data_IF_531388882838
#
_entry.id   IF_531388882838
#
_cell.length_a   1.000
_cell.length_b   1.000
_cell.length_c   1.000
_cell.angle_alpha   90.00
_cell.angle_beta   90.00
_cell.angle_gamma   90.00
#
_symmetry.space_group_name_H-M   'P 1'
#
loop_
_entity.id
_entity.type
_entity.pdbx_description
1 polymer ?
#
# COMPACT_ATOMS: atom_id res chain seq x y z
N UNK A 1 -6.96 5.01 -14.36
CA UNK A 1 -7.49 5.38 -13.52
C UNK A 1 -7.61 6.85 -13.25
N UNK A 2 -8.98 7.40 -12.97
CA UNK A 2 -9.57 8.55 -12.95
C UNK A 2 -8.68 9.78 -11.85
N UNK A 3 -8.21 10.69 -12.38
CA UNK A 3 -6.94 11.19 -11.66
C UNK A 3 -7.62 11.90 -10.07
N UNK A 4 -8.99 11.70 -10.23
CA UNK A 4 -9.59 12.22 -8.66
C UNK A 4 -9.79 11.56 -7.47
N UNK A 5 -9.50 10.31 -8.04
CA UNK A 5 -9.65 9.04 -7.72
C UNK A 5 -8.43 8.64 -6.74
N UNK A 6 -7.47 9.14 -7.08
CA UNK A 6 -5.97 9.23 -6.51
C UNK A 6 -5.56 9.92 -5.86
N UNK A 7 -6.04 11.04 -6.08
CA UNK A 7 -5.72 12.65 -5.45
C UNK A 7 -6.76 12.18 -4.06
N UNK A 8 -7.68 12.36 -4.39
CA UNK A 8 -8.69 11.23 -2.94
C UNK A 8 -7.82 10.63 -2.00
N UNK A 9 -7.23 9.53 -2.45
CA UNK A 9 -6.65 8.27 -1.66
C UNK A 9 -5.11 9.22 -0.59
N UNK A 10 -4.51 10.14 -1.51
CA UNK A 10 -3.75 10.25 -1.40
C UNK A 10 -3.86 11.22 0.22
N UNK A 11 -4.87 12.81 -0.32
CA UNK A 11 -5.38 12.98 0.51
C UNK A 11 -5.68 12.53 1.78
N UNK A 12 -6.65 11.51 1.89
CA UNK A 12 -7.22 10.38 3.04
C UNK A 12 -5.67 9.98 3.20
N UNK A 13 -4.60 8.91 2.84
CA UNK A 13 -3.60 8.60 3.49
C UNK A 13 -2.92 10.05 4.10
N UNK A 14 -2.53 11.53 3.36
CA UNK A 14 -1.63 12.35 4.58
C UNK A 14 -2.54 12.82 5.29
N UNK A 15 -3.92 13.21 5.57
CA UNK A 15 -5.09 13.31 6.78
C UNK A 15 -4.58 12.28 7.80
N UNK A 16 -4.25 10.89 7.25
CA UNK A 16 -4.30 9.51 8.62
C UNK A 16 -3.15 9.66 9.08
N UNK A 17 -1.68 10.32 8.13
CA UNK A 17 -0.77 10.04 8.71
C UNK A 17 -0.03 11.37 9.80
N UNK A 18 -0.77 12.52 9.59
CA UNK A 18 -0.46 13.66 9.70
C UNK A 18 -0.96 13.30 11.35
N UNK A 19 -2.40 13.33 11.77
CA UNK A 19 -2.80 12.33 12.68
C UNK A 19 -2.27 11.52 13.90
N UNK A 20 -1.92 10.18 12.83
CA UNK A 20 -1.73 9.49 13.54
C UNK A 20 -0.42 9.56 14.23
N UNK A 21 0.07 10.09 13.02
CA UNK A 21 1.35 10.54 13.78
C UNK A 21 2.20 11.61 14.99
N UNK A 22 0.99 12.31 14.65
CA UNK A 22 1.28 13.44 16.05
C UNK A 22 0.77 12.67 17.09
N UNK A 23 -0.38 12.06 17.18
CA UNK A 23 -1.20 10.97 18.32
C UNK A 23 0.53 9.76 18.95
N UNK A 24 1.11 9.33 17.76
CA UNK A 24 2.09 8.43 18.46
C UNK A 24 3.20 9.46 18.81
N UNK A 25 4.05 10.71 18.38
CA UNK A 25 4.85 11.43 19.07
C UNK A 25 4.19 11.71 20.26
N UNK A 26 3.06 12.63 20.71
CA UNK A 26 2.56 12.52 21.67
C UNK A 26 2.64 11.78 22.59
N UNK A 27 2.70 10.53 22.80
CA UNK A 27 1.89 9.63 23.22
C UNK A 27 3.78 8.83 24.01
N UNK A 28 4.74 9.02 23.11
CA UNK A 28 5.96 7.60 23.27
C UNK A 28 7.08 8.74 23.45
N UNK A 29 6.81 10.29 22.64
CA UNK A 29 7.57 11.31 23.24
C UNK A 29 7.74 12.48 23.63
N UNK A 30 6.10 13.14 23.59
CA UNK A 30 6.04 14.03 23.72
C UNK A 30 6.20 14.44 25.05
N UNK A 31 4.91 13.24 25.82
CA UNK A 31 4.36 13.11 27.35
C UNK A 31 6.15 12.43 28.53
N UNK A 32 6.53 11.35 27.69
CA UNK A 32 7.33 10.93 28.61
C UNK A 32 8.52 11.55 28.90
N UNK A 33 8.91 12.51 27.38
CA UNK A 33 9.83 13.57 27.90
C UNK A 33 9.26 14.99 28.99
N UNK A 34 8.63 15.33 29.10
CA UNK A 34 7.67 15.60 30.25
C UNK A 34 7.29 15.35 31.68
N UNK A 35 7.87 14.24 31.73
CA UNK A 35 7.43 13.50 33.03
C UNK A 35 8.35 13.80 34.19
N UNK A 36 9.58 14.57 34.32
CA UNK A 36 10.93 14.63 34.87
C UNK A 36 10.60 16.73 35.08
N UNK A 37 9.64 17.20 34.30
CA UNK A 37 9.62 18.71 34.56
C UNK A 37 8.20 19.15 35.52
N UNK A 38 8.54 20.06 36.14
CA UNK A 38 7.36 20.90 37.19
C UNK A 38 6.77 21.11 36.11
N UNK A 39 5.17 20.70 36.74
CA UNK A 39 4.02 20.58 36.55
C UNK A 39 3.22 22.33 35.83
N UNK A 40 4.05 23.15 36.09
CA UNK A 40 3.50 24.76 35.82
C UNK A 40 4.31 24.64 34.10
N UNK A 41 5.81 24.67 34.13
CA UNK A 41 6.21 24.61 33.09
C UNK A 41 5.51 23.49 32.10
N UNK A 42 5.45 22.11 32.32
CA UNK A 42 4.98 21.16 31.55
C UNK A 42 3.75 21.62 30.89
N UNK A 43 2.88 22.16 31.76
CA UNK A 43 1.58 22.95 31.31
C UNK A 43 1.73 23.68 30.16
N UNK A 44 2.35 24.98 30.40
CA UNK A 44 3.06 26.42 29.25
C UNK A 44 3.39 25.81 27.64
N UNK A 45 4.36 24.96 28.25
CA UNK A 45 4.97 23.96 26.68
C UNK A 45 3.54 23.03 26.36
N UNK A 46 2.61 22.51 27.04
CA UNK A 46 1.73 21.32 26.22
C UNK A 46 0.49 22.29 25.55
N UNK A 47 0.35 23.67 26.50
CA UNK A 47 -0.16 24.74 26.07
C UNK A 47 0.33 25.26 24.54
N UNK A 48 1.24 25.44 24.66
CA UNK A 48 1.83 26.11 23.02
C UNK A 48 1.92 25.29 22.43
N UNK A 49 1.88 24.38 22.46
CA UNK A 49 1.95 23.19 21.30
C UNK A 49 0.92 23.19 20.87
N UNK A 50 0.03 22.91 21.69
CA UNK A 50 -1.61 22.15 21.35
C UNK A 50 -1.79 23.42 20.50
N UNK A 51 -2.14 24.70 21.14
CA UNK A 51 -2.11 26.00 20.16
C UNK A 51 -1.89 25.85 18.59
N UNK A 52 -0.54 25.34 18.37
CA UNK A 52 0.22 25.24 16.59
C UNK A 52 -0.29 23.77 16.07
N UNK A 53 -0.47 23.27 17.02
CA UNK A 53 -1.25 21.45 16.62
C UNK A 53 -2.74 21.51 16.07
N UNK A 54 -3.40 22.28 17.07
CA UNK A 54 -4.65 21.90 16.41
C UNK A 54 -5.54 22.43 15.41
N UNK A 55 -4.77 23.53 14.49
CA UNK A 55 -5.31 23.51 13.03
C UNK A 55 -4.91 22.48 12.22
N UNK A 56 -4.30 22.05 12.61
CA UNK A 56 -3.15 20.60 11.86
C UNK A 56 -4.14 19.30 12.00
N UNK A 57 -4.83 19.17 13.27
CA UNK A 57 -5.83 18.37 13.96
C UNK A 57 -7.40 18.55 12.93
N UNK A 58 -7.33 19.77 12.99
CA UNK A 58 -8.99 20.17 12.28
C UNK A 58 -8.19 19.82 10.85
N UNK A 59 -7.50 20.13 10.21
CA UNK A 59 -7.40 20.37 8.77
C UNK A 59 -7.10 18.98 8.44
N UNK A 60 -6.50 17.96 9.16
CA UNK A 60 -6.35 16.20 9.04
C UNK A 60 -7.78 15.72 9.22
N UNK A 61 -8.39 15.78 10.21
CA UNK A 61 -10.21 15.64 10.30
C UNK A 61 -10.63 15.60 9.06
N UNK A 62 -10.96 17.33 8.76
CA UNK A 62 -11.49 17.63 7.52
C UNK A 62 -11.31 16.95 6.36
N UNK A 63 -9.92 16.81 6.17
CA UNK A 63 -9.48 15.46 5.16
C UNK A 63 -9.58 14.52 4.71
N UNK A 64 -9.72 13.98 6.18
CA UNK A 64 -10.35 12.28 5.82
C UNK A 64 -11.63 12.24 6.27
N UNK A 65 -12.65 13.28 6.54
CA UNK A 65 -14.24 13.21 6.43
C UNK A 65 -14.15 13.50 4.73
N UNK A 66 -14.16 14.52 4.20
CA UNK A 66 -14.34 14.97 2.68
C UNK A 66 -13.46 13.76 1.79
N UNK A 67 -12.07 13.14 1.76
CA UNK A 67 -11.84 12.38 0.88
C UNK A 67 -12.79 10.94 1.22
N UNK A 68 -13.11 10.65 2.67
CA UNK A 68 -13.66 9.67 3.15
C UNK A 68 -15.16 9.46 2.45
N UNK A 69 -15.98 10.10 2.67
CA UNK A 69 -17.15 10.15 1.96
C UNK A 69 -17.40 10.72 0.74
N UNK A 70 -16.53 11.20 0.00
CA UNK A 70 -16.56 11.37 -1.47
C UNK A 70 -15.99 10.35 -2.20
N UNK A 71 -15.22 9.31 -1.39
CA UNK A 71 -14.77 7.58 -1.98
C UNK A 71 -16.02 7.24 -1.66
N UNK A 72 -16.92 6.94 -0.32
CA UNK A 72 -18.15 6.26 -0.27
C UNK A 72 -19.25 6.47 -1.52
N UNK A 73 -19.31 8.05 -1.64
CA UNK A 73 -20.47 8.20 -2.20
C UNK A 73 -19.84 7.61 -3.91
N UNK A 74 -18.76 7.92 -4.39
CA UNK A 74 -18.32 7.31 -5.47
C UNK A 74 -18.45 5.81 -5.74
N UNK A 75 -18.07 4.78 -5.07
CA UNK A 75 -18.33 3.87 -4.72
C UNK A 75 -19.55 3.59 -5.14
N UNK A 76 -20.50 3.70 -3.86
CA UNK A 76 -21.94 3.63 -4.02
C UNK A 76 -22.94 3.94 -5.47
N UNK A 77 -22.31 4.88 -5.88
CA UNK A 77 -22.81 5.63 -7.25
C UNK A 77 -22.31 4.00 -8.19
N UNK A 78 -20.86 3.92 -8.41
CA UNK A 78 -20.49 2.66 -9.51
C UNK A 78 -21.62 1.38 -8.99
N UNK A 79 -21.41 1.31 -7.72
CA UNK A 79 -22.13 -0.13 -7.88
C UNK A 79 -23.41 -0.06 -7.37
N UNK A 80 -24.43 0.73 -8.03
CA UNK A 80 -25.56 1.19 -8.19
C UNK A 80 -25.69 1.20 -10.04
N UNK A 81 -24.88 1.60 -10.54
CA UNK A 81 -24.69 1.89 -12.04
C UNK A 81 -24.30 0.72 -13.12
N UNK A 82 -23.41 -0.06 -12.10
CA UNK A 82 -22.67 -1.51 -13.17
C UNK A 82 -23.49 -2.53 -12.54
N UNK A 83 -24.54 -2.80 -11.72
CA UNK A 83 -25.33 -4.32 -11.61
C UNK A 83 -24.91 -4.99 -11.50
N UNK A 84 -23.48 -4.20 -10.14
CA UNK A 84 -22.31 -5.69 -9.44
C UNK A 84 -23.38 -6.84 -8.58
N UNK A 85 -23.97 -7.46 -9.38
CA UNK A 85 -25.16 -8.88 -8.96
C UNK A 85 -26.27 -8.25 -8.11
N UNK A 86 -27.11 -7.65 -8.29
CA UNK A 86 -28.85 -7.09 -7.31
C UNK A 86 -28.35 -7.39 -6.30
N UNK A 87 -27.24 -6.64 -5.65
CA UNK A 87 -26.80 -6.35 -4.41
C UNK A 87 -26.37 -7.58 -3.49
N UNK A 88 -26.61 -8.95 -4.35
CA UNK A 88 -26.61 -10.39 -3.17
C UNK A 88 -25.45 -9.88 -3.44
N UNK A 89 -23.67 -9.78 -3.60
CA UNK A 89 -22.79 -9.60 -3.45
C UNK A 89 -22.40 -8.92 -2.05
N UNK A 90 -23.08 -7.69 -2.44
CA UNK A 90 -22.86 -7.00 -0.65
C UNK A 90 -23.28 -7.77 0.08
N UNK A 91 -24.83 -7.94 0.24
CA UNK A 91 -25.69 -8.64 1.37
C UNK A 91 -24.58 -9.86 1.88
N UNK A 92 -23.96 -10.54 1.12
CA UNK A 92 -23.42 -12.11 1.23
C UNK A 92 -22.09 -11.34 1.99
N UNK A 93 -21.15 -10.73 1.95
CA UNK A 93 -20.18 -10.01 2.11
C UNK A 93 -20.60 -9.36 3.63
N UNK A 94 -21.53 -8.48 3.67
CA UNK A 94 -21.73 -7.93 4.58
C UNK A 94 -21.03 -6.71 4.64
N UNK A 95 -20.61 -6.06 3.43
CA UNK A 95 -19.37 -5.20 3.44
C UNK A 95 -20.08 -3.59 3.83
N UNK A 96 -21.05 -3.50 3.88
CA UNK A 96 -21.77 -2.24 4.18
C UNK A 96 -21.59 -2.11 6.10
N UNK A 97 -22.10 -3.26 7.00
CA UNK A 97 -22.15 -3.54 8.00
C UNK A 97 -20.68 -3.29 8.28
N UNK A 98 -19.97 -3.82 7.85
CA UNK A 98 -18.14 -3.97 8.42
C UNK A 98 -17.50 -1.89 8.03
N UNK A 99 -17.89 -1.74 6.97
CA UNK A 99 -17.67 -0.31 6.41
C UNK A 99 -18.54 0.54 7.93
N UNK A 100 -19.49 0.77 7.91
CA UNK A 100 -20.46 1.08 9.05
C UNK A 100 -19.86 1.25 10.08
N UNK A 101 -19.64 -0.08 10.75
CA UNK A 101 -18.70 0.02 11.62
C UNK A 101 -17.17 0.43 11.99
N UNK A 102 -16.56 0.71 11.03
CA UNK A 102 -15.30 0.94 10.68
C UNK A 102 -15.18 2.52 10.54
N UNK A 103 -16.23 3.38 9.94
CA UNK A 103 -16.35 4.68 10.10
C UNK A 103 -17.54 5.53 11.57
N UNK A 104 -17.96 4.20 11.66
CA UNK A 104 -18.37 4.48 13.72
C UNK A 104 -16.70 4.69 14.48
N UNK A 105 -16.02 3.75 14.63
CA UNK A 105 -14.82 3.81 14.73
C UNK A 105 -14.08 4.67 14.71
N UNK A 106 -13.89 5.51 13.38
CA UNK A 106 -13.31 6.62 12.91
C UNK A 106 -13.69 7.76 13.54
N UNK A 107 -14.85 7.91 13.56
CA UNK A 107 -15.57 8.92 14.40
C UNK A 107 -15.31 9.60 15.56
N UNK A 108 -15.39 7.78 16.52
CA UNK A 108 -14.65 7.86 18.15
C UNK A 108 -13.87 8.35 17.85
N UNK A 109 -12.55 7.90 17.36
CA UNK A 109 -11.06 8.73 17.01
C UNK A 109 -10.89 10.13 17.17
N UNK A 110 -11.95 10.50 15.75
CA UNK A 110 -11.83 12.35 15.67
C UNK A 110 -12.19 12.71 17.14
N UNK A 111 -13.00 12.29 17.68
CA UNK A 111 -14.21 12.42 18.91
C UNK A 111 -13.00 12.61 20.12
N UNK A 112 -12.18 11.54 20.01
CA UNK A 112 -11.35 11.51 21.54
C UNK A 112 -10.54 12.43 20.92
N UNK A 113 -9.61 12.24 19.44
CA UNK A 113 -8.23 13.56 19.26
C UNK A 113 -8.86 14.74 19.23
N UNK A 114 -10.09 14.99 19.37
CA UNK A 114 -10.67 16.60 19.31
C UNK A 114 -10.84 16.96 20.92
N UNK A 115 -11.04 16.38 21.86
CA UNK A 115 -11.41 16.35 23.01
C UNK A 115 -9.80 16.52 23.73
N UNK A 116 -8.65 15.45 23.34
CA UNK A 116 -7.40 15.83 23.71
C UNK A 116 -7.09 16.67 23.19
N UNK A 117 -6.68 17.65 22.30
CA UNK A 117 -6.72 18.63 22.02
C UNK A 117 -7.20 20.43 22.07
N UNK A 118 -8.34 19.93 22.02
CA UNK A 118 -9.30 21.37 22.57
C UNK A 118 -9.57 21.85 24.28
N UNK A 119 -10.65 22.85 24.08
CA UNK A 119 -10.43 23.11 25.39
C UNK A 119 -12.02 23.23 25.98
N UNK A 120 -13.10 22.72 25.61
CA UNK A 120 -13.84 22.25 25.49
C UNK A 120 -14.10 21.81 27.63
N UNK A 121 -15.00 22.03 28.63
CA UNK A 121 -15.56 21.41 29.99
C UNK A 121 -15.72 20.29 29.53
N UNK A 122 -16.51 20.13 28.57
CA UNK A 122 -17.13 18.64 28.85
C UNK A 122 -16.33 17.43 28.24
N UNK A 123 -14.47 17.52 28.23
CA UNK A 123 -13.83 16.68 27.64
C UNK A 123 -12.39 16.78 28.58
N UNK A 124 -12.84 17.78 29.83
CA UNK A 124 -11.81 18.03 30.63
C UNK A 124 -11.53 16.75 31.45
N UNK A 125 -12.27 15.90 31.17
CA UNK A 125 -12.06 13.92 32.60
C UNK A 125 -11.29 13.48 31.15
N UNK A 126 -11.17 13.24 29.90
CA UNK A 126 -10.35 12.97 28.92
C UNK A 126 -8.80 13.95 29.68
N UNK A 127 -8.75 14.93 29.35
CA UNK A 127 -7.33 15.36 29.43
C UNK A 127 -6.90 15.24 30.94
N UNK A 128 -7.12 15.01 32.26
CA UNK A 128 -6.64 14.70 33.59
C UNK A 128 -5.99 13.31 33.17
N UNK A 129 -6.32 12.32 32.47
CA UNK A 129 -6.06 11.08 31.98
C UNK A 129 -5.51 10.92 30.78
N UNK A 130 -4.78 11.98 30.49
CA UNK A 130 -4.42 12.03 29.13
C UNK A 130 -3.77 10.81 28.73
N UNK A 131 -2.76 10.03 28.86
CA UNK A 131 -1.68 8.93 29.28
C UNK A 131 -3.11 7.88 28.56
N UNK A 132 -4.04 7.84 29.33
CA UNK A 132 -4.68 6.04 29.19
C UNK A 132 -5.32 6.47 28.00
N UNK A 133 -6.05 8.07 27.63
CA UNK A 133 -7.30 7.92 26.82
C UNK A 133 -6.22 8.25 25.42
N UNK A 134 -5.26 8.45 25.56
CA UNK A 134 -4.27 8.61 23.86
C UNK A 134 -4.05 7.07 23.80
N UNK A 135 -3.91 6.29 24.41
CA UNK A 135 -3.69 4.95 24.38
C UNK A 135 -4.95 4.53 23.79
N UNK A 136 -5.95 4.67 24.37
CA UNK A 136 -6.88 3.68 24.18
C UNK A 136 -7.49 4.57 22.23
N UNK A 137 -7.32 5.91 22.18
CA UNK A 137 -7.56 6.35 20.80
C UNK A 137 -6.53 5.77 19.89
N UNK A 138 -5.36 5.61 20.20
CA UNK A 138 -4.54 4.42 19.19
C UNK A 138 -4.62 3.34 19.24
N UNK A 139 -5.35 2.76 20.00
CA UNK A 139 -5.94 1.21 19.92
C UNK A 139 -6.97 1.60 18.77
N UNK A 140 -8.04 2.49 18.94
CA UNK A 140 -9.45 2.47 18.28
C UNK A 140 -8.49 3.13 16.86
N UNK A 141 -7.59 3.84 16.34
CA UNK A 141 -6.77 4.37 15.20
C UNK A 141 -5.94 2.78 14.45
N UNK A 142 -5.52 1.90 15.71
CA UNK A 142 -5.12 0.45 14.58
C UNK A 142 -5.93 -0.67 14.14
N UNK A 143 -7.14 -0.48 15.15
CA UNK A 143 -8.42 -1.04 15.10
C UNK A 143 -9.06 -0.77 13.30
N UNK A 144 -9.18 0.60 13.59
CA UNK A 144 -9.68 1.14 11.97
C UNK A 144 -8.72 0.51 10.54
N UNK A 145 -7.55 0.89 11.16
CA UNK A 145 -6.48 0.18 10.12
C UNK A 145 -6.81 -1.52 10.08
N UNK A 146 -6.79 -2.09 10.74
CA UNK A 146 -6.96 -3.48 10.48
C UNK A 146 -8.09 -3.90 9.64
N UNK A 147 -9.18 -3.13 9.97
CA UNK A 147 -10.60 -3.23 9.35
C UNK A 147 -10.29 -2.91 8.05
N UNK A 148 -9.49 -1.45 7.62
CA UNK A 148 -9.44 -1.23 6.33
C UNK A 148 -8.65 -2.08 5.65
N UNK A 149 -7.40 -2.79 6.42
CA UNK A 149 -6.97 -4.39 5.13
C UNK A 149 -7.83 -5.08 5.37
N UNK A 150 -8.41 -5.57 6.17
CA UNK A 150 -9.37 -6.77 5.70
C UNK A 150 -10.81 -6.29 4.78
N UNK A 151 -11.00 -5.24 4.98
CA UNK A 151 -12.03 -4.87 3.74
C UNK A 151 -11.16 -4.72 2.49
N UNK A 152 -10.32 -4.01 2.06
CA UNK A 152 -9.50 -4.23 1.11
C UNK A 152 -9.16 -5.76 0.54
N UNK A 153 -8.68 -6.43 1.47
CA UNK A 153 -8.75 -8.34 1.05
C UNK A 153 -10.04 -8.84 0.38
N UNK A 154 -11.45 -8.12 0.52
CA UNK A 154 -12.15 -8.80 0.36
C UNK A 154 -12.99 -8.36 -1.07
N UNK A 155 -12.31 -7.16 -0.85
CA UNK A 155 -12.46 -6.26 -2.50
C UNK A 155 -11.39 -7.20 -3.34
N UNK A 156 -10.06 -7.58 -3.58
CA UNK A 156 -9.15 -7.87 -3.96
C UNK A 156 -10.47 -9.68 -4.29
N UNK A 157 -10.59 -9.78 -5.00
CA UNK A 157 -11.41 -11.08 -5.46
C UNK A 157 -10.44 -11.84 -5.95
N UNK A 158 -10.23 -13.35 -6.34
CA UNK A 158 -9.17 -14.24 -6.52
C UNK A 158 -8.48 -13.38 -7.72
N UNK A 159 -7.37 -13.56 -7.48
CA UNK A 159 -5.82 -12.55 -8.34
C UNK A 159 -6.75 -13.30 -9.45
N UNK A 160 -6.97 -12.26 -10.28
CA UNK A 160 -7.36 -12.53 -12.18
C UNK A 160 -5.93 -13.31 -12.20
N UNK A 161 -5.92 -14.89 -12.18
CA UNK A 161 -4.90 -15.61 -12.78
C UNK A 161 -4.28 -14.34 -14.19
N UNK A 162 -3.38 -13.62 -14.40
CA UNK A 162 -2.58 -13.46 -15.43
C UNK A 162 -3.34 -13.74 -16.60
N UNK A 163 -4.18 -13.01 -17.70
CA UNK A 163 -4.41 -13.37 -18.81
C UNK A 163 -3.08 -14.00 -19.76
N UNK A 164 -3.49 -15.15 -19.59
CA UNK A 164 -2.18 -16.10 -20.73
C UNK A 164 -1.37 -15.42 -21.50
N UNK A 165 -1.70 -14.69 -22.17
CA UNK A 165 -1.31 -14.08 -23.44
C UNK A 165 -0.86 -12.71 -23.40
N UNK A 166 -0.26 -12.23 -21.36
CA UNK A 166 0.56 -10.59 -22.11
C UNK A 166 1.35 -10.73 -20.97
N UNK A 167 1.80 -11.91 -19.66
CA UNK A 167 2.85 -12.32 -19.08
C UNK A 167 3.67 -13.31 -19.48
N UNK A 168 5.42 -13.30 -19.82
CA UNK A 168 6.05 -14.65 -19.50
C UNK A 168 6.01 -15.62 -18.89
N UNK A 169 4.59 -16.48 -19.19
CA UNK A 169 4.77 -17.72 -18.10
C UNK A 169 5.96 -18.27 -18.02
N UNK A 170 7.03 -18.05 -17.05
CA UNK A 170 8.04 -19.62 -16.99
C UNK A 170 7.16 -20.85 -16.43
N UNK A 171 5.93 -21.54 -17.20
CA UNK A 171 5.78 -22.59 -17.23
C UNK A 171 6.54 -23.21 -17.69
N UNK A 172 6.94 -24.53 -16.81
CA UNK A 172 7.75 -26.04 -16.90
C UNK A 172 6.42 -26.48 -18.10
N UNK A 173 6.70 -26.13 -19.09
CA UNK A 173 5.81 -26.96 -20.55
C UNK A 173 6.02 -28.95 -19.86
N UNK A 174 5.02 -29.25 -19.57
CA UNK A 174 4.40 -30.33 -19.92
C UNK A 174 3.57 -30.51 -21.00
N UNK A 175 4.69 -30.47 -22.12
CA UNK A 175 4.16 -30.65 -23.58
C UNK A 175 3.73 -31.82 -23.65
N UNK A 176 2.32 -32.24 -24.25
CA UNK A 176 1.74 -33.20 -24.46
C UNK A 176 2.51 -33.94 -25.36
N UNK A 177 3.03 -34.83 -25.69
CA UNK A 177 3.68 -35.89 -25.93
C UNK A 177 2.88 -35.69 -27.26
N UNK A 178 3.11 -35.22 -28.24
CA UNK A 178 3.32 -35.98 -30.04
C UNK A 178 3.82 -36.95 -29.98
N UNK A 179 3.27 -38.08 -30.32
CA UNK A 179 4.13 -39.50 -30.27
C UNK A 179 5.24 -39.87 -31.78
N UNK A 180 5.23 -38.84 -32.54
CA UNK A 180 6.24 -38.69 -33.32
C UNK A 180 7.39 -37.95 -33.28
N UNK A 181 7.70 -37.15 -31.82
CA UNK A 181 8.47 -36.21 -31.91
C UNK A 181 9.69 -37.01 -30.47
N UNK A 182 9.78 -38.22 -31.07
CA UNK A 182 10.88 -38.75 -30.21
C UNK A 182 11.81 -38.90 -30.77
N UNK A 183 12.36 -37.95 -31.73
CA UNK A 183 13.69 -37.96 -32.14
C UNK A 183 14.22 -37.12 -32.95
N UNK A 184 13.90 -35.72 -32.28
CA UNK A 184 14.76 -34.64 -32.66
C UNK A 184 15.95 -33.98 -32.21
N UNK A 185 16.49 -34.73 -30.90
CA UNK A 185 17.50 -34.21 -30.58
C UNK A 185 18.51 -35.81 -30.15
N UNK A 186 18.80 -36.82 -30.97
CA UNK A 186 19.09 -37.84 -30.58
C UNK A 186 20.50 -38.33 -31.66
N UNK A 187 20.52 -36.89 -32.60
CA UNK A 187 22.10 -37.02 -33.68
C UNK A 187 22.73 -36.50 -32.30
N UNK A 188 24.00 -36.88 -32.25
CA UNK A 188 25.26 -37.35 -31.46
C UNK A 188 26.16 -35.83 -32.46
N UNK A 189 25.90 -34.66 -33.61
CA UNK A 189 26.60 -33.93 -34.37
C UNK A 189 26.16 -32.53 -34.01
N UNK A 190 25.36 -32.21 -33.30
CA UNK A 190 25.01 -30.99 -32.72
C UNK A 190 26.41 -30.39 -31.40
N UNK A 191 26.89 -30.94 -31.00
CA UNK A 191 27.98 -31.13 -30.06
C UNK A 191 29.44 -30.98 -31.18
N UNK A 192 29.52 -31.26 -32.32
CA UNK A 192 30.95 -31.12 -33.34
C UNK A 192 30.95 -30.38 -33.98
N UNK A 193 30.19 -29.82 -34.35
CA UNK A 193 30.38 -28.52 -35.81
C UNK A 193 30.50 -27.08 -35.07
N UNK A 194 31.07 -26.87 -33.71
CA UNK A 194 31.93 -25.87 -33.03
C UNK A 194 33.31 -26.23 -32.83
N UNK A 195 34.06 -27.27 -33.53
CA UNK A 195 35.19 -27.94 -33.47
C UNK A 195 35.65 -28.21 -34.35
N UNK A 196 35.50 -28.05 -35.47
CA UNK A 196 36.03 -28.01 -36.83
C UNK A 196 36.43 -26.65 -37.37
N UNK A 197 36.24 -25.69 -36.89
CA UNK A 197 37.09 -24.54 -37.70
C UNK A 197 37.91 -23.76 -36.95
N UNK A 198 38.65 -24.38 -36.38
CA UNK A 198 39.89 -24.17 -35.29
C UNK A 198 41.17 -24.49 -35.95
N UNK A 199 41.36 -24.91 -37.03
CA UNK A 199 42.55 -25.79 -37.71
C UNK A 199 42.26 -26.06 -39.34
N UNK A 200 42.45 -24.65 -39.66
CA UNK A 200 42.99 -24.31 -41.42
C UNK A 200 42.74 -22.63 -41.72
N UNK A 201 44.29 -22.01 -41.18
CA UNK A 201 44.19 -21.27 -41.58
C UNK A 201 45.78 -21.11 -41.54
N UNK A 202 46.67 -22.01 -41.44
CA UNK A 202 48.25 -21.39 -41.92
C UNK A 202 48.61 -20.95 -42.81
N UNK A 203 48.87 -19.93 -43.62
CA UNK A 203 48.82 -19.19 -44.77
C UNK A 203 50.32 -20.46 -45.40
N UNK A 204 49.61 -21.32 -46.75
CA UNK A 204 50.43 -21.93 -47.44
C UNK A 204 51.11 -20.80 -48.68
N UNK A 205 52.39 -20.65 -48.57
CA UNK A 205 53.19 -20.30 -49.80
C UNK A 205 52.38 -20.90 -51.40
N UNK A 206 52.47 -19.79 -51.85
CA UNK A 206 52.67 -19.72 -53.34
C UNK A 206 54.57 -19.94 -53.36
N UNK A 207 54.72 -21.17 -54.30
CA UNK A 207 56.60 -20.89 -54.90
C UNK A 207 56.81 -21.09 -55.96
N UNK A 208 57.28 -19.76 -55.87
CA UNK A 208 58.77 -19.49 -57.28
C UNK A 208 58.66 -19.83 -58.24
N UNK A 209 58.88 -19.00 -59.42
CA UNK A 209 59.71 -19.31 -60.55
C UNK A 209 60.45 -17.71 -61.20
N UNK A 210 61.59 -18.02 -60.73
CA UNK A 210 62.46 -17.63 -61.93
C UNK A 210 62.31 -16.44 -62.89
N UNK A 211 63.76 -14.57 -62.19
CA UNK A 211 64.47 -15.17 -63.54
C UNK A 211 65.92 -13.67 -62.94
N UNK A 212 67.26 -14.16 -62.62
CA UNK A 212 68.46 -13.62 -62.75
C UNK A 212 68.32 -12.19 -63.92
N UNK A 213 68.81 -10.64 -63.02
CA UNK A 213 69.95 -10.48 -63.73
C UNK A 213 70.48 -9.10 -63.59
N UNK A 214 71.87 -8.87 -62.62
CA UNK A 214 72.76 -7.81 -62.63
C UNK A 214 72.25 -6.60 -61.55
#
# INVERSE_FOLDING_TARGET
MDALLLLLRWMHIFGAVILVGGLCFTRFALLPALADTDDNTREKIQEKIRRKWLPWVIIGITLLLVSGLTNFILFNSTVKSQEWGDGQWMRQTSYHAIFGVKFLLALGVFYFASGLFGRGSGTAWIRSDRMRWLGVTLGLVVAVIMLSSWLRNLHMGPNQSSIPDLGVSLGTEVETADPDESNRYQNSEAGTAFRENSNSEAPLESSDTSRLTE
#
